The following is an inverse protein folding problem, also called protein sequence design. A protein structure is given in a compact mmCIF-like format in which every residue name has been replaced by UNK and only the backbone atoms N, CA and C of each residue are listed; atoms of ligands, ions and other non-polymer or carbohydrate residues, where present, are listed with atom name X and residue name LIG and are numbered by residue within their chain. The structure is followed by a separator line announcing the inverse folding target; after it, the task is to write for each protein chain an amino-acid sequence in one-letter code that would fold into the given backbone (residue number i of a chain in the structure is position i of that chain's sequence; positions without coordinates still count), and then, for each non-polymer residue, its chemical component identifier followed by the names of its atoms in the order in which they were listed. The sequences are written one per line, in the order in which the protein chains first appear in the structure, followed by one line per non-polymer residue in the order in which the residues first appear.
data_IF_331549050332
#
_entry.id   IF_331549050332
#
_cell.length_a   1.000
_cell.length_b   1.000
_cell.length_c   1.000
_cell.angle_alpha   90.00
_cell.angle_beta   90.00
_cell.angle_gamma   90.00
#
_symmetry.space_group_name_H-M   'P 1'
#
loop_
_entity.id
_entity.type
_entity.pdbx_description
1 polymer ?
#
# COMPACT_ATOMS: atom_id res chain seq x y z
N UNK A 1 5.80 -21.96 32.80
CA UNK A 1 5.32 -22.06 31.24
C UNK A 1 4.82 -20.71 30.74
N UNK A 2 5.78 -20.20 29.88
CA UNK A 2 5.06 -18.80 29.62
C UNK A 2 4.13 -18.84 28.43
N UNK A 3 2.57 -18.92 28.73
CA UNK A 3 1.67 -18.85 27.28
C UNK A 3 1.52 -18.25 26.44
N UNK A 4 2.38 -18.35 25.67
CA UNK A 4 2.30 -17.65 24.16
C UNK A 4 1.20 -16.78 23.29
N UNK A 5 0.91 -15.81 23.93
CA UNK A 5 -0.57 -14.73 23.15
C UNK A 5 -0.42 -14.94 21.66
N UNK A 6 -0.63 -15.98 21.20
CA UNK A 6 -0.91 -16.75 20.04
C UNK A 6 -2.17 -15.48 19.50
N UNK A 7 -3.18 -14.77 20.29
CA UNK A 7 -4.29 -13.50 19.32
C UNK A 7 -3.52 -12.90 19.04
N UNK A 8 -2.33 -11.88 19.69
CA UNK A 8 -1.70 -10.81 19.35
C UNK A 8 -1.09 -10.83 18.50
N UNK A 9 -0.46 -12.03 18.01
CA UNK A 9 0.50 -12.53 16.75
C UNK A 9 -0.46 -12.16 15.74
N UNK A 10 -1.59 -13.52 15.98
CA UNK A 10 -2.34 -13.23 14.65
C UNK A 10 -3.10 -11.47 14.38
N UNK A 11 -3.32 -10.79 15.36
CA UNK A 11 -3.90 -9.75 15.02
C UNK A 11 -2.54 -8.84 14.32
N UNK A 12 -1.26 -8.98 14.93
CA UNK A 12 -0.56 -8.23 14.28
C UNK A 12 -0.13 -8.48 12.68
N UNK A 13 -0.52 -9.85 12.34
CA UNK A 13 -0.82 -9.80 10.54
C UNK A 13 -1.44 -9.75 9.74
N UNK A 14 -2.72 -9.32 10.65
CA UNK A 14 -4.05 -9.14 10.04
C UNK A 14 -4.16 -7.12 9.85
N UNK A 15 -3.22 -7.06 10.67
CA UNK A 15 -3.71 -5.59 10.56
C UNK A 15 -3.37 -5.07 9.11
N UNK A 16 -1.28 -5.02 9.21
CA UNK A 16 -1.15 -4.33 7.85
C UNK A 16 -1.70 -4.76 6.74
N UNK A 17 -3.00 -6.13 6.53
CA UNK A 17 -3.55 -6.33 5.69
C UNK A 17 -4.55 -5.60 5.66
N UNK A 18 -4.91 -4.68 6.72
CA UNK A 18 -6.21 -4.03 6.43
C UNK A 18 -5.59 -2.90 5.71
N UNK A 19 -4.36 -2.22 6.30
CA UNK A 19 -3.67 -1.05 5.66
C UNK A 19 -3.27 -1.36 4.18
N UNK A 20 -3.18 -2.28 3.60
CA UNK A 20 -2.72 -2.52 2.44
C UNK A 20 -4.27 -2.08 1.57
N UNK A 21 -5.30 -3.06 2.02
CA UNK A 21 -6.65 -2.97 1.40
C UNK A 21 -6.79 -1.62 1.26
N UNK A 22 -6.91 -0.95 2.58
CA UNK A 22 -7.28 0.92 2.37
C UNK A 22 -6.57 1.59 1.32
N UNK A 23 -5.43 1.45 1.03
CA UNK A 23 -4.21 1.92 0.28
C UNK A 23 -4.93 1.92 -1.26
N UNK A 24 -5.04 0.02 -1.24
CA UNK A 24 -5.50 0.04 -2.59
C UNK A 24 -6.68 0.62 -3.37
N UNK A 25 -7.60 0.81 -2.25
CA UNK A 25 -9.21 1.33 -2.17
C UNK A 25 -8.54 2.94 -2.45
N UNK A 26 -7.69 3.41 -1.29
CA UNK A 26 -7.22 4.91 -1.78
C UNK A 26 -6.78 5.49 -2.92
N UNK A 27 -5.82 4.28 -3.79
CA UNK A 27 -5.07 4.31 -5.25
C UNK A 27 -6.59 4.26 -5.99
N UNK A 28 -7.14 3.24 -6.01
CA UNK A 28 -8.91 3.26 -6.99
C UNK A 28 -9.13 4.40 -6.95
N UNK A 29 -9.56 5.21 -5.98
CA UNK A 29 -10.54 6.18 -5.72
C UNK A 29 -9.58 7.36 -6.57
N UNK A 30 -8.36 7.51 -6.02
CA UNK A 30 -7.98 9.00 -6.48
C UNK A 30 -7.85 8.79 -8.08
N UNK A 31 -7.33 7.27 -8.50
CA UNK A 31 -7.03 7.50 -9.87
C UNK A 31 -8.43 7.93 -10.79
N UNK A 32 -9.55 6.77 -10.09
CA UNK A 32 -10.61 7.24 -10.55
C UNK A 32 -11.58 8.78 -10.75
N UNK A 33 -10.96 9.58 -9.32
CA UNK A 33 -11.32 11.30 -9.66
C UNK A 33 -10.05 11.98 -11.05
N UNK A 34 -8.89 11.29 -10.45
CA UNK A 34 -7.88 11.86 -12.01
C UNK A 34 -8.57 11.75 -13.28
N UNK A 35 -9.56 10.52 -13.39
CA UNK A 35 -9.87 10.36 -15.21
C UNK A 35 -11.31 11.39 -15.12
N UNK A 36 -11.95 11.40 -14.34
CA UNK A 36 -13.09 12.61 -14.42
C UNK A 36 -12.58 13.70 -14.71
N UNK A 37 -11.68 14.32 -13.97
CA UNK A 37 -11.90 15.64 -14.10
C UNK A 37 -10.30 16.28 -14.80
N UNK A 38 -9.74 15.07 -15.46
CA UNK A 38 -8.42 15.35 -16.75
C UNK A 38 -8.97 15.33 -17.95
N UNK A 39 -9.66 16.48 -18.35
CA UNK A 39 -9.68 16.51 -20.10
C UNK A 39 -8.34 16.62 -20.93
N UNK A 40 -8.06 15.84 -21.29
CA UNK A 40 -7.26 15.91 -22.44
C UNK A 40 -7.15 17.01 -23.69
N UNK A 41 -6.28 17.90 -23.83
CA UNK A 41 -6.39 18.54 -24.71
C UNK A 41 -5.53 18.24 -26.02
N UNK A 42 -6.87 18.03 -26.62
CA UNK A 42 -6.69 16.91 -27.77
C UNK A 42 -5.82 17.44 -28.85
N UNK A 43 -5.80 18.84 -29.11
CA UNK A 43 -5.54 19.71 -30.33
C UNK A 43 -3.59 19.78 -30.80
N UNK A 44 -2.95 19.81 -29.09
CA UNK A 44 -1.70 20.07 -28.88
C UNK A 44 -0.99 18.50 -28.68
N UNK A 45 -1.96 17.36 -28.26
CA UNK A 45 -1.36 16.22 -27.93
C UNK A 45 -1.21 15.33 -29.71
N UNK A 46 -1.79 15.50 -30.61
CA UNK A 46 -1.39 14.97 -31.62
C UNK A 46 -0.07 15.05 -32.76
N UNK A 47 0.64 16.57 -31.89
CA UNK A 47 1.98 16.51 -32.65
C UNK A 47 3.10 15.61 -31.67
N UNK A 48 2.35 15.35 -30.64
CA UNK A 48 3.05 13.91 -29.51
C UNK A 48 2.77 12.31 -29.89
N UNK A 49 2.16 12.09 -30.53
CA UNK A 49 1.67 10.22 -30.36
C UNK A 49 2.63 9.94 -30.06
N UNK A 50 3.84 10.03 -30.20
CA UNK A 50 4.86 9.14 -29.58
C UNK A 50 5.17 9.35 -28.19
N UNK A 51 4.40 10.60 -27.37
CA UNK A 51 4.77 10.57 -26.02
C UNK A 51 3.57 10.27 -25.63
N UNK A 52 2.05 10.23 -26.16
CA UNK A 52 0.58 9.51 -25.34
C UNK A 52 1.04 8.11 -24.97
N UNK A 53 1.15 7.08 -25.66
CA UNK A 53 1.63 5.76 -25.60
C UNK A 53 2.24 5.76 -24.19
N UNK A 54 3.03 6.88 -23.74
CA UNK A 54 3.75 6.84 -22.28
C UNK A 54 2.67 6.58 -21.30
N UNK A 55 2.14 8.47 -21.90
CA UNK A 55 1.01 9.60 -21.14
C UNK A 55 -0.43 8.86 -20.47
N UNK A 56 -0.88 7.47 -21.78
CA UNK A 56 -2.38 7.42 -21.24
C UNK A 56 -1.97 5.61 -20.91
N UNK A 57 -0.95 5.46 -20.56
CA UNK A 57 -0.91 3.87 -19.57
C UNK A 57 -1.67 4.29 -18.66
N UNK A 58 -2.83 3.87 -18.24
CA UNK A 58 -3.55 3.92 -16.92
C UNK A 58 -3.06 2.67 -16.19
N UNK A 59 -1.87 2.71 -15.34
CA UNK A 59 -1.20 1.66 -15.14
C UNK A 59 0.58 2.40 -15.37
N UNK A 60 0.91 2.08 -13.84
CA UNK A 60 2.03 1.98 -13.35
C UNK A 60 2.46 1.25 -14.46
N UNK A 61 3.37 0.82 -15.57
CA UNK A 61 3.94 -0.22 -16.05
C UNK A 61 4.64 -1.14 -14.59
N UNK A 62 4.14 -1.94 -14.54
CA UNK A 62 4.64 -2.87 -13.66
C UNK A 62 5.55 -3.80 -13.96
N UNK A 63 6.49 -3.59 -14.51
CA UNK A 63 7.99 -4.36 -14.50
C UNK A 63 8.01 -5.72 -13.08
N UNK A 64 7.97 -6.59 -13.45
CA UNK A 64 8.03 -7.33 -12.34
C UNK A 64 9.55 -7.70 -11.47
N UNK A 65 9.72 -6.63 -10.95
CA UNK A 65 11.31 -6.20 -10.15
C UNK A 65 11.11 -6.88 -8.77
N UNK A 66 11.48 -7.98 -8.43
CA UNK A 66 11.85 -8.76 -7.85
C UNK A 66 12.40 -7.38 -6.32
N UNK A 67 12.71 -6.69 -6.70
CA UNK A 67 13.27 -5.69 -5.79
C UNK A 67 11.80 -4.89 -4.87
N UNK A 68 10.83 -4.70 -6.03
CA UNK A 68 9.61 -4.36 -5.64
C UNK A 68 8.15 -5.07 -4.21
N UNK A 69 8.71 -6.58 -5.34
CA UNK A 69 7.77 -7.18 -4.29
C UNK A 69 8.98 -7.80 -2.51
N UNK A 70 10.30 -7.60 -2.79
CA UNK A 70 10.80 -8.24 -1.71
C UNK A 70 10.76 -6.72 -0.59
N UNK A 71 10.66 -5.43 -1.26
CA UNK A 71 10.24 -3.99 -0.80
C UNK A 71 8.95 -4.12 -0.35
N UNK A 72 7.83 -4.85 -0.70
CA UNK A 72 7.05 -4.57 -0.27
C UNK A 72 6.49 -5.63 0.81
N UNK A 73 7.55 -7.17 0.75
CA UNK A 73 7.09 -7.99 1.68
C UNK A 73 7.88 -7.38 3.02
N UNK A 74 8.81 -6.65 3.05
CA UNK A 74 9.58 -6.32 3.94
C UNK A 74 8.94 -5.25 4.60
N UNK A 75 8.29 -4.21 3.81
CA UNK A 75 7.38 -3.34 4.55
C UNK A 75 6.14 -3.84 5.46
N UNK A 76 5.42 -4.90 5.01
CA UNK A 76 4.40 -5.77 5.54
C UNK A 76 4.73 -6.20 7.20
N UNK A 77 6.26 -6.97 6.98
CA UNK A 77 7.11 -7.24 7.80
C UNK A 77 6.96 -6.55 9.00
N UNK A 78 7.63 -5.33 8.84
CA UNK A 78 8.13 -4.32 9.64
C UNK A 78 6.65 -3.41 10.33
N UNK A 79 5.47 -3.12 9.62
CA UNK A 79 4.91 -2.74 10.65
C UNK A 79 4.05 -4.22 11.22
N UNK A 80 3.91 -5.23 10.63
CA UNK A 80 3.44 -6.39 11.80
C UNK A 80 4.42 -5.98 12.96
N UNK A 81 5.95 -6.20 12.64
CA UNK A 81 6.72 -5.86 14.35
C UNK A 81 5.98 -4.65 14.80
N UNK A 82 6.18 -3.95 14.48
CA UNK A 82 5.95 -2.03 15.07
C UNK A 82 4.61 -2.41 16.08
N UNK A 83 3.38 -3.26 14.70
CA UNK A 83 2.23 -3.12 15.93
C UNK A 83 2.53 -3.63 17.31
N UNK A 84 3.21 -4.93 17.05
CA UNK A 84 3.19 -5.98 17.99
C UNK A 84 3.84 -5.67 19.31
N UNK A 85 4.92 -4.50 18.94
CA UNK A 85 5.79 -3.71 19.83
C UNK A 85 5.02 -2.93 20.71
N UNK A 86 4.17 -1.94 20.18
CA UNK A 86 3.08 -0.82 20.18
C UNK A 86 2.26 -1.45 21.16
N UNK A 87 1.68 -2.80 20.83
CA UNK A 87 0.68 -3.47 22.09
C UNK A 87 1.11 -3.96 22.89
N UNK A 88 1.96 -4.74 23.01
CA UNK A 88 3.09 -5.58 24.32
C UNK A 88 3.57 -4.19 24.77
N UNK A 89 3.78 -2.74 24.61
CA UNK A 89 4.04 -1.65 25.14
C UNK A 89 3.03 -1.14 25.85
N UNK A 90 2.03 -0.72 25.40
CA UNK A 90 0.33 -0.64 26.09
C UNK A 90 -0.37 -1.54 26.85
N UNK A 91 0.34 -2.93 26.75
CA UNK A 91 -0.08 -4.22 27.75
C UNK A 91 0.33 -4.13 29.01
N UNK A 92 2.20 -3.52 28.90
CA UNK A 92 2.98 -3.66 29.83
C UNK A 92 2.75 -2.29 31.09
N UNK A 93 2.48 -1.01 30.53
CA UNK A 93 2.01 0.45 30.63
C UNK A 93 0.60 0.17 31.89
N UNK A 94 -0.30 -0.82 31.47
CA UNK A 94 -1.59 -0.91 32.09
C UNK A 94 -1.15 -1.99 33.10
N UNK A 95 -0.22 -2.23 33.43
CA UNK A 95 0.30 -3.06 34.61
C UNK A 95 1.21 -2.54 35.68
N UNK A 96 1.46 -1.40 35.76
CA UNK A 96 2.29 -0.23 36.66
C UNK A 96 1.36 0.04 37.09
#
# INVERSE_FOLDING_TARGET
MKKWNRRIAVESLLFPLVVYLVYTAYQGVSGYLMTMYYVPDIVNEYESVDYLQHKVSFGEVYRFEWGGLAGSLLAWLILSLVYYIVRYWWKFKRQL
#
